data_IF_785540524747
#
_entry.id   IF_785540524747
#
_cell.length_a   1.000
_cell.length_b   1.000
_cell.length_c   1.000
_cell.angle_alpha   90.00
_cell.angle_beta   90.00
_cell.angle_gamma   90.00
#
_symmetry.space_group_name_H-M   'P 1'
#
loop_
_entity.id
_entity.type
_entity.pdbx_description
1 polymer ?
#
# COMPACT_ATOMS: atom_id res chain seq x y z
N UNK A 1 35.92 -1.26 28.71
CA UNK A 1 34.92 -0.99 28.01
C UNK A 1 34.72 -2.39 27.09
N UNK A 2 33.04 -2.62 27.20
CA UNK A 2 32.77 -3.93 26.43
C UNK A 2 32.69 -3.05 25.24
N UNK A 3 33.29 -3.68 24.00
CA UNK A 3 33.47 -3.02 22.79
C UNK A 3 32.11 -3.98 22.29
N UNK A 4 30.83 -3.61 21.82
CA UNK A 4 29.66 -4.45 21.35
C UNK A 4 30.05 -4.26 19.47
N UNK A 5 31.61 -5.39 20.02
CA UNK A 5 31.91 -5.87 18.81
C UNK A 5 31.52 -7.55 18.05
N UNK A 6 31.04 -7.97 17.39
CA UNK A 6 30.29 -9.38 17.04
C UNK A 6 30.95 -10.26 17.02
N UNK A 7 30.79 -11.47 17.45
CA UNK A 7 31.67 -12.39 17.83
C UNK A 7 32.07 -13.32 16.51
N UNK A 8 33.31 -13.68 16.92
CA UNK A 8 34.37 -14.63 16.34
C UNK A 8 33.47 -15.54 15.71
N UNK A 9 33.63 -15.70 14.29
CA UNK A 9 33.06 -17.21 13.53
C UNK A 9 33.37 -18.44 14.44
N UNK A 10 32.86 -18.83 15.78
CA UNK A 10 33.63 -20.21 16.49
C UNK A 10 32.66 -20.50 17.18
N UNK A 11 33.12 -21.81 17.55
CA UNK A 11 32.11 -23.11 18.16
C UNK A 11 31.02 -23.56 17.26
N UNK A 12 30.93 -23.67 15.99
CA UNK A 12 29.62 -23.94 15.13
C UNK A 12 28.62 -23.29 15.07
N UNK A 13 28.85 -21.96 15.95
CA UNK A 13 27.74 -21.10 15.40
C UNK A 13 28.38 -20.60 14.64
N UNK A 14 27.49 -20.44 13.22
CA UNK A 14 27.82 -19.47 11.84
C UNK A 14 26.44 -18.42 11.58
N UNK A 15 27.28 -17.28 11.40
CA UNK A 15 25.24 -16.78 10.74
C UNK A 15 24.93 -17.28 9.85
N UNK A 16 23.81 -17.10 9.64
CA UNK A 16 23.31 -18.11 8.04
C UNK A 16 23.78 -16.72 7.13
N UNK A 17 24.02 -16.86 6.46
CA UNK A 17 24.45 -16.26 4.99
C UNK A 17 23.27 -14.68 5.13
N UNK A 18 21.64 -15.25 5.07
CA UNK A 18 21.01 -14.42 5.26
C UNK A 18 20.85 -13.47 6.70
N UNK A 19 21.12 -13.77 7.21
CA UNK A 19 20.98 -12.98 9.10
C UNK A 19 21.83 -11.96 9.14
N UNK A 20 22.59 -11.29 8.16
CA UNK A 20 23.81 -9.92 7.60
C UNK A 20 22.77 -8.79 7.53
N UNK A 21 23.05 -7.83 7.73
CA UNK A 21 22.26 -6.73 7.73
C UNK A 21 22.44 -6.20 6.34
N UNK A 22 21.01 -5.93 6.38
CA UNK A 22 20.74 -4.99 4.57
C UNK A 22 20.98 -3.58 4.62
N UNK A 23 21.27 -3.22 3.17
CA UNK A 23 20.84 -1.74 2.80
C UNK A 23 19.48 -1.43 2.56
N UNK A 24 18.66 -0.29 2.43
CA UNK A 24 17.67 0.10 1.69
C UNK A 24 18.51 1.03 0.55
N UNK A 25 18.07 0.79 -0.63
CA UNK A 25 18.41 1.37 -1.77
C UNK A 25 17.27 2.22 -2.43
N UNK A 26 17.37 4.13 -1.77
CA UNK A 26 15.74 4.32 -2.24
C UNK A 26 15.89 4.67 -4.19
N UNK A 27 14.35 4.11 -4.85
CA UNK A 27 14.00 4.33 -6.09
C UNK A 27 13.84 5.70 -6.22
N UNK A 28 14.52 6.69 -6.59
CA UNK A 28 13.94 8.11 -6.64
C UNK A 28 13.23 8.03 -7.94
N UNK A 29 12.80 7.35 -8.90
CA UNK A 29 11.62 7.29 -9.38
C UNK A 29 10.50 7.29 -8.97
N UNK A 30 10.24 6.36 -7.87
CA UNK A 30 8.75 6.40 -6.87
C UNK A 30 8.66 7.67 -5.85
N UNK A 31 9.74 8.81 -5.94
CA UNK A 31 9.52 9.86 -4.72
C UNK A 31 8.78 10.86 -5.31
N UNK A 32 7.44 10.82 -4.01
CA UNK A 32 6.26 11.61 -4.14
C UNK A 32 5.97 11.99 -2.89
N UNK A 33 5.29 13.16 -3.19
CA UNK A 33 4.42 13.58 -1.97
C UNK A 33 3.63 12.90 -0.76
N UNK A 34 4.03 13.90 0.27
CA UNK A 34 3.11 12.83 1.47
C UNK A 34 1.80 14.35 1.68
N UNK A 35 0.52 14.44 1.06
CA UNK A 35 -0.40 15.18 0.95
C UNK A 35 -1.27 15.49 2.29
N UNK A 36 -1.40 14.58 3.37
CA UNK A 36 -1.72 14.28 4.60
C UNK A 36 -1.18 14.76 5.52
N UNK A 37 0.05 15.07 5.07
CA UNK A 37 1.25 15.51 6.60
C UNK A 37 1.13 17.19 6.40
N UNK A 38 0.97 18.16 7.48
CA UNK A 38 1.64 19.13 7.68
C UNK A 38 2.46 19.77 7.41
N UNK A 39 3.72 19.41 7.75
CA UNK A 39 5.22 19.81 7.54
C UNK A 39 5.56 19.18 5.91
N UNK A 40 5.90 19.56 5.06
CA UNK A 40 6.90 19.33 3.70
C UNK A 40 7.27 17.34 3.68
N UNK A 41 6.97 16.93 3.48
CA UNK A 41 6.96 15.42 3.41
C UNK A 41 6.96 14.78 2.08
N UNK A 42 8.06 13.54 2.00
CA UNK A 42 8.15 13.14 0.88
C UNK A 42 8.14 11.49 1.22
N UNK A 43 7.76 10.33 0.30
CA UNK A 43 7.79 9.20 0.56
C UNK A 43 8.57 8.67 -0.82
N UNK A 44 9.58 7.78 -0.31
CA UNK A 44 10.33 7.19 -1.39
C UNK A 44 10.33 5.40 -1.19
N UNK A 45 9.82 4.85 -2.30
CA UNK A 45 9.79 3.15 -2.02
C UNK A 45 11.64 2.63 -2.29
N UNK A 46 12.35 1.74 -1.12
CA UNK A 46 13.44 1.77 -1.58
C UNK A 46 13.14 -0.24 -1.57
N UNK A 47 14.27 -0.74 -2.17
CA UNK A 47 14.90 -1.72 -2.63
C UNK A 47 15.92 -2.01 -1.66
N UNK A 48 16.17 -3.77 -1.08
CA UNK A 48 16.66 -3.74 -0.03
C UNK A 48 17.96 -5.08 -0.95
N UNK A 49 18.79 -4.34 -0.43
CA UNK A 49 20.24 -4.75 -0.58
C UNK A 49 20.89 -5.42 0.16
N UNK A 50 22.06 -6.52 -0.69
CA UNK A 50 22.91 -7.26 0.77
C UNK A 50 24.07 -5.91 0.82
N UNK A 51 24.80 -6.43 1.64
CA UNK A 51 25.99 -5.31 1.76
C UNK A 51 27.13 -4.64 0.44
N UNK A 52 27.00 -6.05 0.03
CA UNK A 52 27.93 -5.84 -1.51
C UNK A 52 27.24 -5.53 -2.26
N UNK A 53 26.00 -4.77 -2.41
CA UNK A 53 25.18 -4.06 -3.37
C UNK A 53 24.00 -5.41 -4.29
N UNK A 54 24.45 -6.78 -4.02
CA UNK A 54 23.32 -7.90 -4.60
C UNK A 54 21.70 -7.39 -4.14
N UNK A 55 21.03 -7.52 -5.25
CA UNK A 55 19.16 -7.29 -4.59
C UNK A 55 18.74 -8.52 -3.62
N UNK A 56 18.45 -8.09 -2.71
CA UNK A 56 18.09 -9.11 -1.78
C UNK A 56 16.53 -10.46 -2.65
N UNK A 57 16.51 -11.46 -2.74
CA UNK A 57 15.57 -11.91 -3.59
C UNK A 57 14.14 -12.41 -3.48
N UNK A 58 14.31 -12.12 -1.70
CA UNK A 58 12.73 -12.37 -1.78
C UNK A 58 12.01 -11.51 -1.18
N UNK A 59 12.82 -10.34 -1.42
CA UNK A 59 11.26 -9.29 -1.45
C UNK A 59 10.31 -8.98 -2.35
N UNK A 60 9.25 -8.71 -2.39
CA UNK A 60 8.07 -8.62 -3.42
C UNK A 60 8.67 -7.83 -4.11
N UNK A 61 9.01 -6.44 -3.96
CA UNK A 61 9.47 -5.90 -5.20
C UNK A 61 10.49 -6.17 -6.09
N UNK A 62 11.73 -6.97 -5.67
CA UNK A 62 12.80 -7.30 -6.27
C UNK A 62 12.52 -8.63 -6.81
N UNK A 63 11.00 -9.71 -6.24
CA UNK A 63 10.22 -10.42 -6.93
C UNK A 63 9.67 -10.05 -8.33
N UNK A 64 9.05 -8.89 -8.18
CA UNK A 64 8.48 -8.56 -9.72
C UNK A 64 9.20 -8.22 -10.28
N UNK A 65 10.20 -7.20 -9.71
CA UNK A 65 11.20 -6.87 -11.14
C UNK A 65 11.87 -7.80 -11.49
N UNK A 66 12.05 -9.35 -11.38
CA UNK A 66 12.27 -10.79 -11.79
C UNK A 66 10.96 -11.28 -12.93
N UNK A 67 9.90 -10.86 -12.79
CA UNK A 67 8.84 -11.81 -12.86
C UNK A 67 8.25 -10.32 -14.76
N UNK A 68 8.70 -8.99 -13.87
CA UNK A 68 8.26 -8.22 -15.27
C UNK A 68 9.91 -8.24 -16.52
N UNK A 69 11.25 -8.66 -16.20
CA UNK A 69 11.94 -8.50 -16.47
C UNK A 69 11.76 -10.00 -17.78
N UNK A 70 11.26 -11.27 -16.80
CA UNK A 70 10.99 -12.79 -17.67
C UNK A 70 9.48 -11.91 -19.18
N UNK A 71 8.82 -11.31 -18.45
CA UNK A 71 8.42 -10.95 -19.94
C UNK A 71 8.62 -9.86 -20.83
N UNK A 72 9.82 -9.20 -20.50
CA UNK A 72 10.19 -8.54 -21.18
C UNK A 72 11.07 -9.55 -22.33
N UNK A 73 11.93 -10.75 -21.12
CA UNK A 73 13.10 -11.33 -22.77
C UNK A 73 12.25 -12.19 -23.58
N UNK A 74 10.73 -12.34 -23.29
CA UNK A 74 9.60 -12.65 -24.33
C UNK A 74 8.94 -11.42 -25.17
N UNK A 75 9.48 -10.05 -25.49
CA UNK A 75 8.95 -9.16 -26.11
C UNK A 75 7.50 -8.90 -25.59
N UNK A 76 7.53 -9.03 -24.77
CA UNK A 76 5.72 -8.88 -23.90
C UNK A 76 5.61 -7.79 -22.55
N UNK A 77 4.97 -7.17 -22.67
CA UNK A 77 4.54 -5.81 -21.83
C UNK A 77 3.58 -6.61 -20.79
N UNK A 78 3.43 -6.35 -19.85
CA UNK A 78 2.38 -7.30 -18.46
C UNK A 78 1.49 -5.69 -18.37
N UNK A 79 0.72 -5.93 -18.17
CA UNK A 79 -0.15 -4.93 -18.13
C UNK A 79 -1.43 -5.48 -16.69
N UNK A 80 -1.59 -4.23 -16.04
CA UNK A 80 -2.06 -5.13 -14.86
C UNK A 80 -3.38 -3.58 -14.74
N UNK A 81 -4.58 -4.13 -13.82
CA UNK A 81 -5.40 -3.07 -13.32
C UNK A 81 -6.24 -3.59 -12.17
N UNK A 82 -5.30 -3.18 -10.97
CA UNK A 82 -5.78 -3.22 -9.58
C UNK A 82 -7.07 -2.72 -9.54
N UNK A 83 -7.71 -3.57 -8.78
CA UNK A 83 -9.17 -2.85 -8.49
C UNK A 83 -9.19 -3.08 -6.63
N UNK A 84 -9.37 -1.79 -5.84
CA UNK A 84 -8.82 -1.68 -4.28
C UNK A 84 -10.49 -1.96 -3.44
N UNK A 85 -10.76 -3.16 -3.41
CA UNK A 85 -12.18 -2.83 -2.14
C UNK A 85 -11.35 -2.41 -0.59
N UNK A 86 -12.43 -1.53 -0.16
CA UNK A 86 -12.34 -1.42 1.59
C UNK A 86 -13.32 -1.11 2.05
N UNK A 87 -13.46 -1.26 3.48
CA UNK A 87 -14.31 -0.72 4.51
C UNK A 87 -14.69 0.68 5.51
N UNK A 88 -15.77 1.43 5.38
CA UNK A 88 -15.41 2.27 6.23
C UNK A 88 -15.97 1.46 7.75
N UNK A 89 -15.78 1.68 8.63
CA UNK A 89 -16.03 1.52 9.68
C UNK A 89 -15.43 2.64 10.77
N UNK A 90 -16.97 2.79 11.56
CA UNK A 90 -17.20 3.57 13.00
C UNK A 90 -16.13 3.34 13.47
N UNK A 91 -15.52 4.38 14.34
CA UNK A 91 -14.48 4.32 15.36
C UNK A 91 -15.07 3.14 16.39
N UNK A 92 -14.08 2.10 16.45
CA UNK A 92 -14.34 1.11 17.76
C UNK A 92 -13.87 1.38 18.73
N UNK A 93 -13.93 1.89 20.03
CA UNK A 93 -13.30 1.73 21.07
C UNK A 93 -13.02 1.21 21.89
N UNK A 94 -13.81 0.07 21.62
CA UNK A 94 -13.97 -0.93 22.72
C UNK A 94 -14.21 -2.73 21.70
N UNK A 95 -12.67 -3.16 21.40
CA UNK A 95 -12.54 -4.48 20.36
C UNK A 95 -13.12 -5.48 20.54
N UNK A 96 -14.05 -5.93 22.10
CA UNK A 96 -15.05 -6.85 22.18
C UNK A 96 -16.29 -6.35 21.24
N UNK A 97 -16.24 -5.23 20.67
CA UNK A 97 -17.58 -5.28 19.77
C UNK A 97 -17.54 -5.00 18.86
N UNK A 98 -18.46 -5.72 17.61
CA UNK A 98 -18.53 -5.91 16.19
C UNK A 98 -17.94 -4.60 15.35
N UNK A 99 -17.46 -4.68 14.40
CA UNK A 99 -17.34 -3.32 13.58
C UNK A 99 -18.89 -2.82 13.27
N UNK A 100 -18.64 -1.62 13.32
CA UNK A 100 -20.21 -1.23 12.34
C UNK A 100 -19.62 0.05 11.59
N UNK A 101 -20.47 -0.01 10.24
CA UNK A 101 -20.76 1.32 9.29
C UNK A 101 -20.86 2.34 10.42
N UNK A 102 -19.98 3.51 9.66
CA UNK A 102 -20.16 4.87 9.94
C UNK A 102 -21.21 5.52 9.71
N UNK A 103 -21.66 6.41 10.57
CA UNK A 103 -22.90 7.37 9.45
C UNK A 103 -22.64 8.20 9.05
N UNK A 104 -23.22 8.24 7.61
CA UNK A 104 -23.14 9.40 6.50
C UNK A 104 -23.20 10.48 7.17
N UNK A 105 -23.31 11.67 6.00
CA UNK A 105 -23.42 13.31 6.37
C UNK A 105 -25.23 12.94 6.31
N UNK A 106 -25.55 12.05 5.41
CA UNK A 106 -27.29 12.49 5.84
C UNK A 106 -27.64 12.49 7.56
N UNK A 107 -26.70 11.62 8.25
CA UNK A 107 -27.47 11.41 9.64
C UNK A 107 -27.44 10.11 9.44
N UNK A 108 -27.20 9.03 9.22
CA UNK A 108 -27.71 7.64 8.52
C UNK A 108 -26.68 6.63 8.20
N UNK A 109 -26.96 5.64 8.75
CA UNK A 109 -25.63 4.14 8.53
C UNK A 109 -25.97 3.94 6.94
N UNK A 110 -25.18 3.77 6.42
CA UNK A 110 -25.36 3.01 4.49
C UNK A 110 -25.69 1.29 4.98
N UNK A 111 -26.54 1.08 4.59
CA UNK A 111 -27.27 -0.13 4.81
C UNK A 111 -26.95 -0.73 3.92
N UNK A 112 -26.05 -2.60 3.79
CA UNK A 112 -26.02 -3.20 2.78
C UNK A 112 -26.93 -3.55 1.45
N UNK A 113 -26.39 -4.05 0.81
CA UNK A 113 -27.69 -4.01 -1.01
C UNK A 113 -27.68 -2.79 -1.72
N UNK A 114 -27.06 -2.30 -1.67
CA UNK A 114 -27.02 -0.79 -2.51
C UNK A 114 -25.71 -0.35 -3.40
N UNK A 115 -25.54 -1.61 -4.05
CA UNK A 115 -24.10 -1.40 -5.11
C UNK A 115 -24.49 -0.95 -5.93
N UNK A 116 -23.33 0.54 -6.58
CA UNK A 116 -23.39 1.39 -7.50
C UNK A 116 -24.78 2.28 -6.83
N UNK A 117 -24.46 3.01 -6.22
CA UNK A 117 -25.63 3.80 -5.24
C UNK A 117 -25.05 5.02 -5.71
N UNK A 118 -25.20 6.14 -5.81
CA UNK A 118 -24.65 7.16 -6.16
C UNK A 118 -24.90 7.81 -4.33
N UNK A 119 -26.06 7.99 -4.44
CA UNK A 119 -26.29 8.31 -3.09
C UNK A 119 -25.60 7.75 -1.74
N UNK A 120 -25.01 6.27 -1.89
CA UNK A 120 -24.31 5.72 -1.02
C UNK A 120 -22.90 6.17 -1.01
N UNK A 121 -22.24 6.73 -2.36
CA UNK A 121 -20.82 6.90 -2.29
C UNK A 121 -21.21 8.96 -2.08
N UNK A 122 -21.78 9.52 -2.20
CA UNK A 122 -22.38 10.95 -1.75
C UNK A 122 -22.50 10.92 0.23
N UNK A 123 -22.77 9.78 0.97
CA UNK A 123 -22.52 9.73 2.30
C UNK A 123 -21.41 10.53 3.06
N UNK A 124 -20.17 10.21 2.26
CA UNK A 124 -18.99 9.93 2.65
C UNK A 124 -18.33 10.88 1.44
N UNK A 125 -18.78 11.74 1.05
CA UNK A 125 -17.83 13.38 -0.33
C UNK A 125 -16.22 13.48 0.13
N UNK A 126 -16.79 13.86 1.05
CA UNK A 126 -15.17 14.88 1.97
C UNK A 126 -14.48 13.53 2.00
N UNK A 127 -14.14 12.47 2.21
CA UNK A 127 -13.76 11.24 2.37
C UNK A 127 -13.03 11.09 0.89
N UNK A 128 -13.80 10.81 0.19
CA UNK A 128 -14.14 11.28 -1.34
C UNK A 128 -13.24 11.84 -1.54
N UNK A 129 -13.40 12.76 -1.67
CA UNK A 129 -12.43 14.26 -2.56
C UNK A 129 -11.14 14.15 -1.79
N UNK A 130 -11.07 14.02 -0.67
CA UNK A 130 -9.49 13.31 0.07
C UNK A 130 -8.66 12.33 -0.62
N UNK A 131 -9.22 11.07 -0.79
CA UNK A 131 -9.09 9.93 -1.65
C UNK A 131 -8.59 10.54 -3.22
N UNK A 132 -9.36 11.46 -3.99
CA UNK A 132 -8.91 11.85 -5.16
C UNK A 132 -7.66 12.63 -5.33
N UNK A 133 -7.86 13.88 -4.32
CA UNK A 133 -6.96 14.65 -4.56
C UNK A 133 -5.63 14.04 -3.97
N UNK A 134 -5.38 13.10 -2.67
CA UNK A 134 -4.82 12.70 -2.86
C UNK A 134 -3.57 11.75 -3.39
N UNK A 135 -4.41 10.64 -4.06
CA UNK A 135 -4.33 9.84 -5.34
C UNK A 135 -3.53 10.78 -6.64
N UNK A 136 -4.28 11.72 -6.63
CA UNK A 136 -3.57 12.39 -7.63
C UNK A 136 -2.21 13.11 -7.66
N UNK A 137 -2.17 13.43 -6.67
CA UNK A 137 -0.99 14.34 -5.92
C UNK A 137 -0.22 13.24 -5.41
N UNK A 138 -0.11 12.03 -5.17
CA UNK A 138 0.61 11.03 -5.67
C UNK A 138 1.18 10.26 -7.20
N UNK A 139 0.65 10.68 -7.79
CA UNK A 139 0.71 10.36 -9.52
C UNK A 139 -0.19 8.93 -9.86
N UNK A 140 -1.34 8.46 -8.81
CA UNK A 140 -2.10 7.57 -9.14
C UNK A 140 -3.30 8.31 -9.76
N UNK A 141 -3.47 7.76 -10.83
CA UNK A 141 -4.74 7.63 -11.42
C UNK A 141 -6.06 6.61 -10.78
N UNK A 142 -6.81 7.04 -10.34
CA UNK A 142 -7.93 6.67 -10.10
C UNK A 142 -9.17 6.85 -11.22
N UNK A 143 -9.41 5.64 -11.75
CA UNK A 143 -10.64 5.33 -13.15
C UNK A 143 -12.07 5.69 -12.64
N UNK A 144 -12.16 4.93 -11.73
CA UNK A 144 -14.00 4.73 -10.68
C UNK A 144 -13.78 4.71 -9.31
N UNK A 145 -14.46 5.45 -8.29
CA UNK A 145 -15.00 4.99 -7.08
C UNK A 145 -16.59 4.63 -6.69
N UNK A 146 -16.63 3.55 -6.44
CA UNK A 146 -18.24 2.87 -6.68
C UNK A 146 -18.00 2.90 -5.29
N UNK A 147 -19.79 2.54 -4.61
CA UNK A 147 -20.22 1.69 -3.37
C UNK A 147 -20.75 0.42 -4.06
N UNK A 148 -19.75 -0.83 -3.16
CA UNK A 148 -20.06 -2.53 -3.59
C UNK A 148 -21.78 -2.51 -2.32
N UNK A 149 -21.64 -3.70 -2.48
CA UNK A 149 -22.72 -4.37 -1.65
C UNK A 149 -22.90 -4.59 -0.40
N UNK A 150 -21.44 -4.57 0.14
CA UNK A 150 -21.77 -4.22 1.66
C UNK A 150 -22.31 -3.33 2.32
N UNK A 151 -22.31 -2.67 3.52
CA UNK A 151 -22.56 -1.37 4.65
C UNK A 151 -21.23 -0.85 4.87
N UNK A 152 -21.12 0.03 3.80
CA UNK A 152 -20.10 1.07 3.65
C UNK A 152 -18.88 0.51 3.12
N UNK A 153 -19.01 -0.82 2.09
CA UNK A 153 -18.12 -0.60 1.17
C UNK A 153 -17.80 0.16 0.03
N UNK A 154 -16.56 0.27 -0.24
CA UNK A 154 -16.10 1.32 -1.66
C UNK A 154 -15.00 0.36 -2.00
N UNK A 155 -14.57 0.79 -3.51
CA UNK A 155 -13.95 -0.13 -4.25
C UNK A 155 -13.59 0.87 -5.10
N UNK A 156 -12.23 1.26 -5.33
CA UNK A 156 -11.77 2.13 -6.21
C UNK A 156 -10.94 1.38 -7.32
N UNK A 157 -11.13 1.52 -8.38
CA UNK A 157 -10.24 1.48 -9.79
C UNK A 157 -8.96 1.83 -9.94
N UNK A 158 -7.79 1.57 -10.08
CA UNK A 158 -6.31 1.92 -10.66
C UNK A 158 -6.74 1.62 -12.14
N UNK A 159 -6.39 2.99 -13.14
CA UNK A 159 -6.01 2.77 -14.13
C UNK A 159 -4.82 1.99 -14.49
N UNK A 160 -4.93 1.09 -15.46
CA UNK A 160 -4.00 -0.18 -15.88
C UNK A 160 -3.04 0.62 -16.61
N UNK A 161 -1.83 0.05 -16.41
CA UNK A 161 -0.42 0.27 -16.86
C UNK A 161 0.51 -1.28 -16.40
#
# INVERSE_FOLDING_TARGET
TISGGYPEDGNGFHYPEDDGDLKLMPDLSTLTVVPWEEDPTAAVICDLVHQDGRSVEFTPRNVLKRVVAAYDKLGLKPVVAPEIEFYLVRKNPDPDYPLTPPVGRSGRAIGGGAGYSIAGVNEFDELIDDIYHFSESQGLEIDTLIHEEGAGQLEINLRHG
#
